data_IF_801871918615
#
_entry.id   IF_801871918615
#
_cell.length_a   1.000
_cell.length_b   1.000
_cell.length_c   1.000
_cell.angle_alpha   90.00
_cell.angle_beta   90.00
_cell.angle_gamma   90.00
#
_symmetry.space_group_name_H-M   'P 1'
#
loop_
_entity.id
_entity.type
_entity.pdbx_description
1 polymer ?
#
# COMPACT_ATOMS: atom_id res chain seq x y z
N UNK A 1 24.86 -16.57 45.56
CA UNK A 1 23.28 -16.92 45.07
C UNK A 1 22.91 -15.98 43.98
N UNK A 2 22.96 -16.76 42.60
CA UNK A 2 22.48 -16.79 41.22
C UNK A 2 21.49 -15.77 41.45
N UNK A 3 21.70 -14.53 41.21
CA UNK A 3 19.93 -14.24 41.24
C UNK A 3 19.44 -14.18 39.38
N UNK A 4 19.16 -15.77 39.21
CA UNK A 4 17.80 -15.16 38.25
C UNK A 4 16.16 -14.45 38.14
N UNK A 5 16.87 -13.67 37.36
CA UNK A 5 15.94 -12.60 36.90
C UNK A 5 14.94 -13.19 36.24
N UNK A 6 14.10 -13.91 36.58
CA UNK A 6 12.81 -14.49 35.61
C UNK A 6 12.61 -13.31 34.83
N UNK A 7 12.77 -13.49 33.59
CA UNK A 7 12.47 -12.40 32.53
C UNK A 7 10.67 -11.91 32.38
N UNK A 8 10.75 -11.69 32.97
CA UNK A 8 8.89 -11.46 33.41
C UNK A 8 8.91 -11.10 31.61
N UNK A 9 7.97 -12.08 30.87
CA UNK A 9 7.62 -11.90 29.55
C UNK A 9 6.34 -11.47 29.57
N UNK A 10 5.86 -10.29 29.71
CA UNK A 10 4.49 -9.24 29.87
C UNK A 10 3.69 -10.45 29.00
N UNK A 11 2.16 -10.79 29.81
CA UNK A 11 1.21 -10.97 29.29
C UNK A 11 0.94 -10.61 28.33
N UNK A 12 0.85 -11.98 26.98
CA UNK A 12 0.44 -11.80 25.00
C UNK A 12 -0.97 -11.40 25.75
N UNK A 13 -1.79 -12.19 26.68
CA UNK A 13 -3.20 -11.51 26.22
C UNK A 13 -3.12 -9.78 26.90
N UNK A 14 -3.15 -9.54 28.30
CA UNK A 14 -2.91 -8.34 28.48
C UNK A 14 -2.45 -7.76 27.28
N UNK A 15 -1.15 -7.54 26.56
CA UNK A 15 -0.63 -6.77 25.87
C UNK A 15 -2.25 -6.39 24.33
N UNK A 16 -2.44 -7.79 24.31
CA UNK A 16 -3.40 -7.98 22.83
C UNK A 16 -4.54 -6.58 23.58
N UNK A 17 -4.85 -7.33 24.71
CA UNK A 17 -6.38 -6.42 25.24
C UNK A 17 -6.03 -5.18 25.11
N UNK A 18 -5.49 -4.72 25.93
CA UNK A 18 -5.05 -3.38 26.20
C UNK A 18 -5.00 -2.44 24.61
N UNK A 19 -4.27 -2.91 23.53
CA UNK A 19 -4.04 -1.99 22.30
C UNK A 19 -5.00 -2.58 20.93
N UNK A 20 -6.09 -2.86 21.27
CA UNK A 20 -6.71 -3.08 20.27
C UNK A 20 -7.38 -1.93 19.35
N UNK A 21 -7.45 -0.87 20.60
CA UNK A 21 -8.13 0.17 19.79
C UNK A 21 -6.79 0.91 19.34
N UNK A 22 -5.55 0.56 19.44
CA UNK A 22 -4.57 1.27 18.31
C UNK A 22 -4.58 0.64 17.13
N UNK A 23 -5.20 -0.74 17.03
CA UNK A 23 -5.15 -1.23 15.76
C UNK A 23 -6.32 -0.85 15.18
N UNK A 24 -7.73 -0.34 15.79
CA UNK A 24 -8.69 0.32 15.12
C UNK A 24 -8.44 2.07 14.65
N UNK A 25 -7.21 2.52 15.63
CA UNK A 25 -6.95 3.49 14.91
C UNK A 25 -6.39 3.59 13.87
N UNK A 26 -4.93 2.78 13.80
CA UNK A 26 -4.32 2.49 12.21
C UNK A 26 -4.99 2.05 11.45
N UNK A 27 -5.61 0.72 11.12
CA UNK A 27 -6.69 0.50 10.65
C UNK A 27 -7.57 1.45 9.69
N UNK A 28 -8.78 2.47 10.48
CA UNK A 28 -9.05 3.90 10.30
C UNK A 28 -8.18 4.72 9.35
N UNK A 29 -6.92 4.68 9.81
CA UNK A 29 -5.94 5.98 9.20
C UNK A 29 -5.72 5.48 8.25
N UNK A 30 -5.38 4.27 7.89
CA UNK A 30 -5.47 3.79 6.60
C UNK A 30 -6.35 3.32 5.67
N UNK A 31 -7.38 2.93 6.08
CA UNK A 31 -8.24 3.09 5.25
C UNK A 31 -8.91 4.44 4.76
N UNK A 32 -8.95 5.03 4.77
CA UNK A 32 -8.85 6.46 4.69
C UNK A 32 -7.77 6.41 2.86
N UNK A 33 -7.23 5.91 2.76
CA UNK A 33 -6.29 5.58 1.62
C UNK A 33 -6.62 4.70 0.60
N UNK A 34 -7.50 3.82 1.32
CA UNK A 34 -7.73 2.17 0.38
C UNK A 34 -9.21 1.81 0.51
N UNK A 35 -10.35 2.77 0.73
CA UNK A 35 -11.32 3.17 1.06
C UNK A 35 -12.27 1.80 -0.28
N UNK A 36 -11.72 2.47 -1.72
CA UNK A 36 -12.10 1.77 -2.25
C UNK A 36 -11.72 0.20 -2.94
N UNK A 37 -11.10 -0.38 -2.14
CA UNK A 37 -10.50 -1.81 -2.37
C UNK A 37 -10.55 -2.57 -1.50
N UNK A 38 -10.42 -2.12 0.02
CA UNK A 38 -11.00 -2.95 0.76
C UNK A 38 -11.62 -2.11 2.23
N UNK A 39 -12.73 -3.19 3.19
CA UNK A 39 -13.41 -2.63 3.65
C UNK A 39 -12.78 -2.45 5.27
N UNK A 40 -13.58 -1.57 5.80
CA UNK A 40 -12.84 -1.41 7.20
C UNK A 40 -12.53 -2.80 8.11
N UNK A 41 -13.72 -3.06 8.12
CA UNK A 41 -13.55 -4.98 8.84
C UNK A 41 -12.39 -5.59 8.59
N UNK A 42 -12.39 -5.82 7.17
CA UNK A 42 -11.16 -6.44 7.01
C UNK A 42 -9.58 -5.69 7.09
N UNK A 43 -9.34 -4.80 7.02
CA UNK A 43 -8.18 -4.21 7.82
C UNK A 43 -8.33 -3.76 8.88
N UNK A 44 -9.13 -3.84 9.99
CA UNK A 44 -9.08 -4.29 11.16
C UNK A 44 -8.69 -5.72 11.78
N UNK A 45 -9.85 -6.47 10.89
CA UNK A 45 -9.06 -8.25 11.26
C UNK A 45 -7.23 -8.26 10.80
N UNK A 46 -6.85 -8.01 9.66
CA UNK A 46 -5.48 -7.92 8.97
C UNK A 46 -4.52 -7.05 10.30
N UNK A 47 -5.16 -6.01 10.87
CA UNK A 47 -4.38 -4.84 12.07
C UNK A 47 -4.40 -6.08 13.45
N UNK A 48 -5.16 -6.73 13.82
CA UNK A 48 -5.32 -7.49 14.49
C UNK A 48 -4.55 -8.87 14.85
N UNK A 49 -4.47 -9.76 13.28
CA UNK A 49 -3.07 -10.30 12.96
C UNK A 49 -2.04 -9.91 13.37
N UNK A 50 -1.39 -8.69 13.01
CA UNK A 50 -1.02 -7.75 13.28
C UNK A 50 -0.12 -7.50 14.43
N UNK A 51 -1.30 -7.50 15.62
CA UNK A 51 -0.89 -7.25 17.09
C UNK A 51 -0.70 -8.62 17.27
N UNK A 52 -1.53 -9.25 17.40
CA UNK A 52 -1.41 -10.84 18.09
C UNK A 52 0.12 -11.55 17.84
N UNK A 53 0.56 -11.25 16.25
CA UNK A 53 2.42 -11.75 15.59
C UNK A 53 3.18 -10.47 16.90
N UNK A 54 2.53 -9.16 16.80
CA UNK A 54 3.75 -8.58 17.57
C UNK A 54 3.77 -8.83 19.02
N UNK A 55 2.61 -9.26 19.65
CA UNK A 55 2.63 -9.45 21.28
C UNK A 55 3.51 -11.08 21.56
N UNK A 56 3.42 -11.75 20.70
CA UNK A 56 4.06 -12.87 20.52
C UNK A 56 5.35 -12.90 20.54
N UNK A 57 5.83 -11.85 19.68
CA UNK A 57 7.10 -11.81 19.65
C UNK A 57 8.14 -10.63 20.25
N UNK A 58 7.32 -9.87 21.17
CA UNK A 58 7.94 -9.02 22.10
C UNK A 58 8.77 -9.45 22.75
N UNK A 59 10.09 -8.46 22.74
CA UNK A 59 10.93 -8.40 23.73
C UNK A 59 11.26 -7.72 25.05
N UNK A 60 11.23 -7.24 25.89
CA UNK A 60 11.34 -5.66 26.34
C UNK A 60 12.75 -5.22 26.28
N UNK A 61 12.51 -4.14 25.91
CA UNK A 61 14.24 -3.38 25.22
C UNK A 61 14.33 -2.25 26.23
N UNK A 62 15.07 -1.93 26.73
CA UNK A 62 15.30 0.26 26.97
C UNK A 62 14.46 0.64 26.16
N UNK A 63 14.08 1.88 25.91
CA UNK A 63 13.55 3.01 24.68
C UNK A 63 12.79 2.27 23.85
N UNK A 64 11.94 1.39 23.87
CA UNK A 64 10.69 1.50 23.10
C UNK A 64 9.59 0.89 23.75
N UNK A 65 8.63 1.26 23.52
CA UNK A 65 7.35 0.85 24.32
C UNK A 65 6.90 -0.31 23.26
N UNK A 66 6.07 -1.11 23.67
CA UNK A 66 5.17 -1.98 23.05
C UNK A 66 4.22 -1.41 22.05
N UNK A 67 3.70 -0.16 22.23
CA UNK A 67 2.73 0.30 21.65
C UNK A 67 3.83 0.95 20.32
N UNK A 68 4.78 1.30 20.14
CA UNK A 68 5.53 1.80 19.00
C UNK A 68 5.79 0.55 18.35
N UNK A 69 6.75 -0.16 18.85
CA UNK A 69 6.72 -1.52 18.78
C UNK A 69 5.41 -2.50 17.34
N UNK A 70 4.06 -2.95 18.04
CA UNK A 70 2.87 -3.17 17.57
C UNK A 70 2.44 -2.13 16.83
N UNK A 71 2.90 -0.70 16.57
CA UNK A 71 2.11 -0.19 15.23
C UNK A 71 3.01 -0.53 14.42
N UNK A 72 4.61 -0.74 14.64
CA UNK A 72 5.12 -0.73 13.29
C UNK A 72 4.83 -2.24 12.54
N UNK A 73 4.35 -3.11 13.12
CA UNK A 73 3.99 -4.62 12.93
C UNK A 73 2.56 -4.47 12.84
N UNK A 74 1.69 -4.00 13.06
CA UNK A 74 0.31 -3.94 12.54
C UNK A 74 0.28 -3.32 10.93
N UNK A 75 1.08 -1.95 10.64
CA UNK A 75 1.15 -1.58 9.82
C UNK A 75 1.65 -2.37 9.02
N UNK A 76 3.27 -3.32 8.85
CA UNK A 76 3.50 -3.92 8.17
C UNK A 76 2.56 -4.89 7.62
N UNK A 77 1.82 -5.65 8.24
CA UNK A 77 0.71 -6.37 8.16
C UNK A 77 -0.38 -6.14 7.34
N UNK A 78 -0.50 -4.59 7.57
CA UNK A 78 -1.59 -4.21 6.53
C UNK A 78 -0.97 -4.27 5.56
N UNK A 79 -0.15 -3.55 5.29
CA UNK A 79 0.91 -2.86 3.89
C UNK A 79 1.00 -4.40 2.92
N UNK A 80 1.77 -5.51 4.04
CA UNK A 80 2.12 -6.93 3.10
C UNK A 80 0.66 -7.62 2.80
N UNK A 81 -0.37 -7.65 3.51
CA UNK A 81 -1.67 -8.16 2.92
C UNK A 81 -2.27 -7.14 1.62
N UNK A 82 -2.13 -5.94 1.52
CA UNK A 82 -2.54 -5.25 0.73
C UNK A 82 -1.61 -5.44 -0.66
N UNK A 83 0.25 -5.68 -0.46
CA UNK A 83 0.61 -5.85 -1.39
C UNK A 83 0.56 -7.01 -2.26
N UNK A 84 0.22 -8.14 -1.41
CA UNK A 84 -0.76 -9.42 -2.08
C UNK A 84 -1.63 -9.29 -2.64
N UNK A 85 -2.93 -8.65 -2.36
CA UNK A 85 -4.16 -8.13 -3.08
C UNK A 85 -3.94 -7.50 -4.31
N UNK A 86 -2.87 -6.29 -4.25
CA UNK A 86 -2.25 -5.61 -5.25
C UNK A 86 -1.97 -6.35 -6.70
N UNK A 87 -0.92 -7.22 -6.40
CA UNK A 87 -0.39 -8.38 -7.25
C UNK A 87 -1.15 -8.80 -7.84
N UNK A 88 -2.19 -9.84 -7.05
CA UNK A 88 -3.24 -10.02 -7.55
C UNK A 88 -4.36 -9.24 -8.41
N UNK A 89 -4.53 -8.17 -8.31
CA UNK A 89 -4.98 -7.45 -9.30
C UNK A 89 -4.17 -6.84 -10.13
N UNK A 90 -3.21 -6.47 -10.01
CA UNK A 90 -2.36 -6.05 -11.49
C UNK A 90 -2.52 -7.92 -12.04
N UNK A 91 -2.20 -8.75 -11.67
CA UNK A 91 -2.23 -9.99 -12.62
C UNK A 91 -3.48 -10.38 -13.30
N UNK A 92 -4.68 -10.09 -12.59
CA UNK A 92 -5.82 -10.47 -12.71
C UNK A 92 -6.36 -9.22 -14.19
N UNK A 93 -5.70 -8.04 -13.55
CA UNK A 93 -5.86 -6.89 -14.98
C UNK A 93 -5.28 -7.47 -16.54
N UNK A 94 -4.10 -7.97 -16.47
CA UNK A 94 -3.40 -8.21 -17.28
C UNK A 94 -3.89 -9.53 -17.85
N UNK A 95 -4.73 -10.23 -17.73
CA UNK A 95 -4.88 -11.35 -17.57
C UNK A 95 -6.25 -10.88 -18.33
N UNK A 96 -7.00 -10.22 -17.97
CA UNK A 96 -8.51 -9.75 -18.99
C UNK A 96 -8.41 -8.98 -19.61
N UNK A 97 -6.81 -8.45 -20.16
CA UNK A 97 -6.69 -7.62 -21.54
C UNK A 97 -6.39 -8.83 -22.18
N UNK A 98 -5.72 -9.87 -22.20
CA UNK A 98 -5.48 -10.78 -22.84
C UNK A 98 -6.24 -11.77 -23.06
N UNK A 99 -7.10 -11.66 -22.46
CA UNK A 99 -8.57 -12.62 -22.86
C UNK A 99 -9.18 -11.86 -23.35
N UNK A 100 -9.63 -10.23 -23.29
CA UNK A 100 -10.14 -9.20 -23.93
C UNK A 100 -10.01 -9.44 -25.64
N UNK A 101 -8.59 -9.58 -26.13
CA UNK A 101 -7.88 -9.56 -26.87
C UNK A 101 -8.24 -11.18 -27.86
N UNK A 102 -7.86 -12.07 -26.97
CA UNK A 102 -8.63 -13.47 -27.53
C UNK A 102 -9.72 -13.34 -28.29
N UNK A 103 -10.33 -13.08 -26.75
CA UNK A 103 -11.86 -13.25 -27.65
C UNK A 103 -12.65 -12.16 -28.97
N UNK A 104 -11.87 -11.19 -28.93
CA UNK A 104 -11.47 -10.53 -30.37
C UNK A 104 -11.40 -11.31 -31.28
N UNK A 105 -9.81 -12.06 -31.55
CA UNK A 105 -9.24 -12.55 -32.51
C UNK A 105 -10.51 -13.75 -32.83
N UNK A 106 -10.83 -14.32 -31.46
CA UNK A 106 -11.73 -15.53 -31.89
C UNK A 106 -13.03 -15.14 -32.18
N UNK A 107 -13.79 -14.40 -31.76
CA UNK A 107 -15.01 -13.42 -32.65
C UNK A 107 -14.70 -13.14 -33.96
N UNK A 108 -14.03 -13.01 -34.39
CA UNK A 108 -13.35 -12.36 -35.85
C UNK A 108 -13.30 -13.52 -36.61
N UNK A 109 -13.01 -14.52 -36.27
CA UNK A 109 -12.54 -15.89 -36.80
C UNK A 109 -14.03 -16.93 -36.56
N UNK A 110 -14.87 -17.06 -35.55
CA UNK A 110 -15.48 -17.86 -35.61
C UNK A 110 -16.85 -17.43 -36.02
N UNK A 111 -17.24 -15.89 -36.12
CA UNK A 111 -18.67 -15.38 -36.37
C UNK A 111 -19.42 -15.44 -35.14
N UNK A 112 -19.45 -15.70 -34.12
CA UNK A 112 -19.92 -15.84 -32.99
C UNK A 112 -19.25 -15.52 -31.73
N UNK A 113 -19.74 -15.62 -30.34
CA UNK A 113 -18.92 -15.40 -29.33
C UNK A 113 -18.19 -16.32 -29.00
N UNK A 114 -17.18 -16.67 -28.20
CA UNK A 114 -16.39 -18.21 -28.29
C UNK A 114 -16.75 -18.80 -26.96
N UNK A 115 -16.37 -19.73 -26.66
CA UNK A 115 -16.77 -20.93 -25.34
C UNK A 115 -15.94 -20.36 -24.65
N UNK A 116 -15.88 -20.48 -22.97
CA UNK A 116 -14.88 -20.83 -22.03
C UNK A 116 -13.73 -21.77 -22.80
N UNK A 117 -14.30 -23.01 -23.45
CA UNK A 117 -12.74 -23.91 -23.97
C UNK A 117 -12.43 -23.72 -25.00
N UNK A 118 -12.65 -22.48 -26.15
CA UNK A 118 -12.58 -22.05 -27.08
C UNK A 118 -11.40 -21.32 -26.33
N UNK A 119 -11.69 -20.62 -25.63
CA UNK A 119 -10.99 -19.42 -25.17
C UNK A 119 -10.05 -19.88 -24.62
N UNK A 120 -9.74 -21.29 -23.47
CA UNK A 120 -8.83 -21.73 -23.09
C UNK A 120 -7.72 -22.34 -24.01
N UNK A 121 -8.29 -22.81 -24.80
CA UNK A 121 -7.39 -23.28 -26.27
C UNK A 121 -7.08 -22.56 -26.80
N UNK A 122 -7.32 -21.13 -27.19
CA UNK A 122 -6.65 -20.11 -27.95
C UNK A 122 -5.67 -19.12 -26.88
N UNK A 123 -5.59 -19.60 -25.42
CA UNK A 123 -4.80 -18.45 -24.39
C UNK A 123 -3.86 -19.76 -24.04
N UNK A 124 -3.80 -20.98 -24.72
CA UNK A 124 -2.64 -22.06 -23.90
C UNK A 124 -2.73 -22.51 -22.44
N UNK A 125 -3.95 -22.03 -22.42
CA UNK A 125 -4.40 -22.68 -20.58
C UNK A 125 -5.28 -23.72 -20.22
N UNK A 126 -5.55 -24.36 -19.22
CA UNK A 126 -6.18 -25.09 -19.04
C UNK A 126 -7.69 -25.03 -18.84
N UNK A 127 -8.32 -25.54 -18.98
CA UNK A 127 -10.13 -25.08 -18.91
C UNK A 127 -10.53 -24.59 -17.64
N UNK A 128 -10.16 -25.36 -16.50
CA UNK A 128 -10.42 -25.03 -15.33
C UNK A 128 -9.38 -23.91 -14.83
N UNK A 129 -8.61 -23.32 -15.09
CA UNK A 129 -7.87 -22.03 -15.20
C UNK A 129 -8.52 -20.49 -15.55
N UNK A 130 -8.84 -20.96 -16.98
CA UNK A 130 -9.66 -20.30 -17.50
C UNK A 130 -10.87 -20.01 -16.65
N UNK A 131 -11.51 -20.84 -16.19
CA UNK A 131 -13.02 -20.72 -15.06
C UNK A 131 -12.89 -19.96 -13.73
N UNK A 132 -11.70 -19.95 -13.50
CA UNK A 132 -11.14 -19.49 -12.18
C UNK A 132 -10.71 -18.07 -12.09
N UNK A 133 -10.30 -17.74 -13.32
CA UNK A 133 -10.02 -16.03 -14.24
C UNK A 133 -11.55 -15.73 -14.37
N UNK A 134 -12.52 -16.02 -15.10
CA UNK A 134 -13.47 -15.97 -15.38
C UNK A 134 -14.29 -15.24 -14.20
N UNK A 135 -14.35 -16.46 -12.41
CA UNK A 135 -14.56 -15.39 -11.38
C UNK A 135 -14.02 -14.17 -10.98
N UNK A 136 -12.55 -14.37 -11.29
CA UNK A 136 -11.43 -13.23 -10.90
C UNK A 136 -12.12 -11.81 -11.13
N UNK A 137 -12.14 -12.17 -12.43
CA UNK A 137 -12.47 -11.16 -13.51
C UNK A 137 -13.73 -10.22 -12.67
N UNK A 138 -14.97 -11.08 -12.87
CA UNK A 138 -16.34 -10.57 -11.99
C UNK A 138 -16.15 -10.11 -10.61
N UNK A 139 -15.13 -10.44 -9.80
CA UNK A 139 -14.91 -9.89 -8.64
C UNK A 139 -14.43 -8.83 -8.49
N UNK A 140 -13.75 -8.27 -9.60
CA UNK A 140 -13.02 -6.84 -10.18
C UNK A 140 -14.05 -5.77 -10.79
N UNK A 141 -14.66 -6.40 -11.42
CA UNK A 141 -15.78 -5.18 -12.14
C UNK A 141 -16.69 -4.18 -11.38
N UNK A 142 -16.89 -4.86 -9.43
CA UNK A 142 -17.24 -3.84 -8.82
C UNK A 142 -16.20 -2.72 -8.80
N UNK A 143 -14.52 -2.72 -9.08
CA UNK A 143 -14.37 -1.55 -8.83
C UNK A 143 -13.26 -0.98 -9.83
N UNK A 144 -13.11 0.19 -10.19
CA UNK A 144 -12.77 0.34 -10.72
C UNK A 144 -11.40 0.44 -11.29
N UNK A 145 -10.70 -0.42 -11.89
CA UNK A 145 -9.31 -1.10 -12.55
C UNK A 145 -8.21 0.08 -12.50
N UNK A 146 -8.42 1.65 -12.72
CA UNK A 146 -7.45 2.76 -12.14
C UNK A 146 -7.10 2.60 -11.32
N UNK A 147 -8.40 3.24 -9.99
CA UNK A 147 -8.32 3.43 -9.02
C UNK A 147 -7.85 2.93 -7.80
N UNK A 148 -7.73 1.57 -7.99
CA UNK A 148 -7.67 0.01 -7.29
C UNK A 148 -5.93 0.32 -7.24
N UNK A 149 -5.38 0.58 -8.35
CA UNK A 149 -3.84 0.68 -8.36
C UNK A 149 -3.42 2.07 -8.01
N UNK A 150 -3.54 3.37 -8.17
CA UNK A 150 -3.36 4.57 -7.31
C UNK A 150 -3.49 4.47 -6.09
N UNK A 151 -4.04 4.01 -5.48
CA UNK A 151 -4.15 3.58 -4.15
C UNK A 151 -3.42 3.03 -3.32
N UNK A 152 -2.73 2.25 -4.34
CA UNK A 152 -1.81 0.88 -3.53
C UNK A 152 -0.19 1.10 -3.86
N UNK A 153 -0.26 1.82 -4.75
CA UNK A 153 0.98 2.32 -5.88
C UNK A 153 1.94 2.85 -4.63
N UNK A 154 1.34 3.78 -3.64
CA UNK A 154 1.92 4.82 -2.69
C UNK A 154 2.93 3.71 -1.66
N UNK A 155 2.65 2.25 -1.61
CA UNK A 155 2.78 1.84 -0.04
C UNK A 155 3.14 0.34 -0.76
N UNK A 156 3.99 0.59 -2.01
CA UNK A 156 4.90 -0.98 -2.69
C UNK A 156 6.03 -0.15 -3.65
N UNK A 157 6.27 0.95 -3.08
CA UNK A 157 7.60 1.09 -3.55
C UNK A 157 8.55 0.38 -2.76
N UNK A 158 9.17 -0.66 -3.27
CA UNK A 158 9.83 -1.54 -2.77
C UNK A 158 11.27 -0.98 -1.70
N UNK A 159 11.21 -2.09 -0.23
CA UNK A 159 12.57 -1.50 0.43
C UNK A 159 13.73 -2.43 0.39
N UNK A 160 14.02 -3.36 -0.72
CA UNK A 160 15.05 -4.02 -1.16
C UNK A 160 16.14 -3.61 -1.34
N UNK A 161 17.01 -2.84 -0.32
CA UNK A 161 18.14 -2.13 -0.70
C UNK A 161 19.22 -3.42 -1.06
N UNK A 162 20.25 -3.15 -2.21
CA UNK A 162 21.42 -3.67 -2.09
C UNK A 162 22.14 -2.46 -1.99
N UNK A 163 23.65 -3.20 -1.55
CA UNK A 163 24.94 -2.09 -1.18
C UNK A 163 24.89 -1.03 -2.18
N UNK A 164 24.91 -1.18 -3.27
CA UNK A 164 24.84 -0.13 -4.12
C UNK A 164 23.47 1.11 -3.80
N UNK A 165 22.57 0.67 -3.61
CA UNK A 165 21.11 0.84 -3.06
C UNK A 165 20.91 2.23 -2.04
N UNK A 166 22.23 1.24 -1.48
CA UNK A 166 22.47 2.39 0.42
C UNK A 166 23.28 3.96 -0.26
N UNK A 167 24.23 3.56 -1.18
CA UNK A 167 24.56 4.74 -1.43
C UNK A 167 24.20 6.30 -2.38
N UNK A 168 23.48 5.84 -3.12
CA UNK A 168 21.84 5.77 -4.01
C UNK A 168 21.12 6.79 -3.03
N UNK A 169 20.79 5.90 -1.43
CA UNK A 169 19.81 6.21 -0.48
C UNK A 169 20.16 8.06 0.18
N UNK A 170 21.79 7.98 0.52
CA UNK A 170 22.14 9.45 0.83
C UNK A 170 21.85 10.15 -0.08
N UNK A 171 21.91 9.86 -1.31
CA UNK A 171 22.13 10.83 -2.50
C UNK A 171 20.17 11.50 -2.65
N UNK A 172 19.72 10.10 -3.14
CA UNK A 172 18.41 10.72 -2.77
C UNK A 172 17.54 11.09 -2.00
N UNK A 173 17.70 11.21 -0.61
CA UNK A 173 17.50 11.41 1.06
C UNK A 173 18.09 12.79 0.74
N UNK A 174 19.11 13.33 0.19
CA UNK A 174 19.50 14.78 0.11
C UNK A 174 19.20 15.08 -1.25
N UNK A 175 18.78 14.80 -2.38
CA UNK A 175 17.82 15.31 -3.50
C UNK A 175 16.37 15.60 -3.02
N UNK A 176 15.99 14.52 -1.90
CA UNK A 176 14.52 14.38 -1.42
C UNK A 176 13.95 15.95 -0.54
N UNK A 177 15.29 16.44 0.33
CA UNK A 177 15.49 16.95 1.01
C UNK A 177 15.38 18.53 0.23
N UNK A 178 16.03 18.52 -0.88
CA UNK A 178 16.20 19.62 -1.04
C UNK A 178 15.09 20.23 -2.12
N UNK A 179 14.30 18.73 -2.77
CA UNK A 179 12.86 19.21 -3.11
C UNK A 179 12.15 19.29 -2.43
N UNK A 180 12.24 18.96 -1.33
CA UNK A 180 11.48 19.52 -0.33
C UNK A 180 11.20 20.66 0.43
N UNK A 181 12.50 21.44 0.00
CA UNK A 181 12.86 22.92 0.16
C UNK A 181 12.28 23.70 -0.55
N UNK A 182 12.21 23.08 -2.08
CA UNK A 182 11.29 24.13 -3.13
C UNK A 182 9.81 24.22 -2.82
N UNK A 183 9.04 23.41 -1.91
CA UNK A 183 7.69 23.58 -2.05
C UNK A 183 7.06 24.26 -1.31
N UNK A 184 6.21 25.19 -2.05
CA UNK A 184 5.52 26.08 -0.98
C UNK A 184 4.95 25.46 0.47
N UNK A 185 4.86 27.15 1.29
CA UNK A 185 4.79 26.34 2.50
C UNK A 185 3.35 25.44 2.93
N UNK A 186 2.46 25.94 2.30
CA UNK A 186 1.11 25.06 2.33
C UNK A 186 1.06 23.81 1.65
N UNK A 187 2.15 23.51 0.59
CA UNK A 187 2.13 22.09 0.12
C UNK A 187 2.96 21.70 1.28
N UNK A 188 4.02 21.87 1.38
CA UNK A 188 5.36 21.04 2.29
C UNK A 188 4.53 20.91 3.79
N UNK A 189 3.52 21.74 4.18
CA UNK A 189 2.86 21.46 5.25
C UNK A 189 1.64 20.12 4.99
N UNK A 190 0.72 20.08 4.02
CA UNK A 190 0.30 18.64 3.58
C UNK A 190 1.19 17.82 2.96
N UNK A 191 1.92 17.77 3.15
CA UNK A 191 3.26 16.53 2.70
C UNK A 191 3.48 16.37 3.98
N UNK A 192 4.13 17.07 4.90
CA UNK A 192 4.42 16.93 6.50
C UNK A 192 3.22 16.06 7.41
N UNK A 193 2.22 16.75 7.19
CA UNK A 193 0.60 16.18 7.79
C UNK A 193 0.43 14.67 7.18
N UNK A 194 0.62 14.98 5.95
CA UNK A 194 0.50 13.22 5.39
C UNK A 194 1.30 11.95 5.29
N UNK A 195 2.29 12.42 5.21
CA UNK A 195 3.65 11.22 5.23
C UNK A 195 4.59 11.26 6.88
N UNK A 196 4.61 12.57 7.54
CA UNK A 196 5.20 12.03 8.64
C UNK A 196 4.18 12.09 10.37
N UNK A 197 3.19 12.86 10.36
CA UNK A 197 2.17 12.83 11.33
C UNK A 197 0.92 11.77 11.03
N UNK A 198 1.32 11.27 9.80
CA UNK A 198 0.26 10.16 9.45
C UNK A 198 -1.04 10.99 9.46
N UNK A 199 -1.79 11.72 8.74
CA UNK A 199 -2.84 12.16 9.07
C UNK A 199 -3.75 11.92 7.22
N UNK A 200 -4.68 11.32 7.70
CA UNK A 200 -5.54 10.92 6.29
C UNK A 200 -6.48 12.89 6.16
N UNK A 201 -6.53 12.34 4.78
CA UNK A 201 -6.90 13.60 3.98
C UNK A 201 -8.40 14.68 4.36
N UNK A 202 -9.41 13.59 5.30
CA UNK A 202 -10.39 14.31 6.03
C UNK A 202 -10.20 15.03 7.40
N UNK A 203 -9.17 14.44 8.22
CA UNK A 203 -8.17 15.19 9.20
C UNK A 203 -7.42 16.45 8.80
N UNK A 204 -6.57 16.14 8.06
CA UNK A 204 -5.83 17.45 7.02
C UNK A 204 -6.79 18.18 6.96
N UNK A 205 -8.04 18.06 6.20
CA UNK A 205 -9.22 18.90 5.74
C UNK A 205 -9.50 19.84 7.25
N UNK A 206 -10.03 19.43 8.48
CA UNK A 206 -9.98 19.79 9.34
C UNK A 206 -9.48 20.59 10.56
N UNK A 207 -7.55 20.26 10.16
CA UNK A 207 -6.83 21.02 10.87
C UNK A 207 -6.66 22.48 10.05
N UNK A 208 -6.88 22.20 8.73
CA UNK A 208 -6.28 23.50 8.16
C UNK A 208 -7.61 24.22 7.65
N UNK A 209 -9.04 24.15 7.92
CA UNK A 209 -10.18 24.28 7.69
C UNK A 209 -10.48 24.55 6.28
N UNK A 210 -9.86 23.65 5.45
CA UNK A 210 -10.47 23.29 3.82
C UNK A 210 -11.46 22.28 3.79
N UNK A 211 -11.89 21.83 2.25
CA UNK A 211 -12.31 21.26 2.08
C UNK A 211 -11.49 19.49 1.64
N UNK A 212 -11.44 18.85 1.89
CA UNK A 212 -11.25 17.38 1.12
C UNK A 212 -10.30 17.83 -0.18
N UNK A 213 -11.12 17.82 -1.13
CA UNK A 213 -11.20 18.20 -2.19
C UNK A 213 -9.90 19.07 -2.35
N UNK A 214 -9.96 20.29 -1.44
CA UNK A 214 -9.06 21.28 -1.70
C UNK A 214 -7.29 20.52 -1.14
N UNK A 215 -7.27 19.68 0.12
CA UNK A 215 -6.27 18.93 0.44
C UNK A 215 -5.72 17.60 -0.60
N UNK A 216 -6.56 17.38 -1.31
CA UNK A 216 -6.12 16.70 -2.62
C UNK A 216 -5.28 16.81 -3.68
N UNK A 217 -5.96 18.37 -4.26
CA UNK A 217 -5.29 19.31 -5.41
C UNK A 217 -3.94 20.04 -4.59
N UNK A 218 -3.93 20.27 -3.20
CA UNK A 218 -2.41 20.24 -2.78
C UNK A 218 -1.85 19.39 -2.66
N UNK A 219 -2.09 17.72 -2.23
CA UNK A 219 -1.01 16.96 -2.17
C UNK A 219 -0.79 16.98 -3.44
N UNK A 220 -1.82 16.90 -4.47
CA UNK A 220 -1.18 16.44 -5.99
C UNK A 220 -0.29 17.80 -6.42
N UNK A 221 -0.56 18.59 -6.41
CA UNK A 221 0.36 19.61 -6.96
C UNK A 221 1.55 19.99 -6.28
N UNK A 222 1.65 19.28 -4.92
CA UNK A 222 3.45 18.67 -3.95
C UNK A 222 3.79 18.12 -4.76
N UNK A 223 3.27 16.81 -5.44
CA UNK A 223 3.82 14.93 -5.76
C UNK A 223 4.45 15.58 -7.02
N UNK A 224 3.58 16.42 -8.07
CA UNK A 224 4.35 16.98 -8.94
C UNK A 224 4.96 17.73 -9.14
N UNK A 225 5.46 18.96 -8.23
CA UNK A 225 6.53 19.76 -8.06
C UNK A 225 7.75 18.57 -7.39
N UNK A 226 7.69 17.81 -6.59
CA UNK A 226 8.68 17.06 -6.30
C UNK A 226 9.23 16.12 -7.22
N UNK A 227 8.06 15.18 -8.15
CA UNK A 227 8.85 14.41 -9.18
C UNK A 227 9.30 15.31 -10.53
N UNK A 228 8.69 16.70 -11.06
CA UNK A 228 9.60 17.82 -12.00
C UNK A 228 10.78 17.59 -11.47
N UNK A 229 10.91 18.20 -9.75
CA UNK A 229 12.64 18.18 -9.46
C UNK A 229 13.58 17.36 -9.26
N UNK A 230 12.98 16.18 -9.01
CA UNK A 230 13.66 14.59 -9.32
C UNK A 230 14.03 14.27 -10.64
N UNK A 231 12.59 14.53 -11.63
CA UNK A 231 13.35 13.87 -12.73
C UNK A 231 13.97 15.26 -13.47
N UNK A 232 14.29 16.18 -13.43
CA UNK A 232 15.47 16.86 -14.20
C UNK A 232 16.64 16.43 -13.59
N UNK A 233 16.88 16.56 -12.22
CA UNK A 233 18.31 16.18 -11.75
C UNK A 233 18.79 14.82 -12.30
N UNK A 234 17.59 13.71 -12.26
CA UNK A 234 18.40 12.59 -13.18
C UNK A 234 18.55 12.41 -14.25
N UNK A 235 18.03 13.65 -14.78
CA UNK A 235 18.52 13.61 -16.22
C UNK A 235 20.11 13.98 -16.60
N UNK A 236 20.09 15.30 -15.41
CA UNK A 236 21.61 16.10 -15.58
C UNK A 236 22.90 14.98 -15.00
N UNK A 237 22.25 13.90 -13.89
CA UNK A 237 23.62 13.21 -13.60
C UNK A 237 23.43 12.03 -14.69
N UNK A 238 23.08 12.07 -15.82
CA UNK A 238 23.50 11.05 -16.33
C UNK A 238 24.01 11.28 -17.80
N UNK A 239 24.43 12.79 -17.84
CA UNK A 239 24.81 14.01 -19.15
C UNK A 239 26.60 14.09 -18.21
N UNK A 240 27.01 13.73 -17.31
CA UNK A 240 28.44 13.46 -17.36
C UNK A 240 29.20 11.96 -16.62
#
# INVERSE_FOLDING_TARGET
MRNQYLEQKPDVEELITSHMELVRQIAWHMHGRVHSSIEIDDLIQIGYFGLVTAAQNYTLREGATFASYAGIRIRGAIVDHLRKSSNLCRTTIEMQKKANVAGRELRSRLGREPTLAEMASHMDIPEEEMHNWQHAFQANVHQSLDSVYDDFSIWFVSSENTPEDNINEEELHKLLKDALRTLPEREALVIQLYYVEELNVYEIAEVLEVTTGRVSQIKKAAIASLRHFLGEREALVLKE
#
